data_IF_704664840195
#
_entry.id   IF_704664840195
#
_cell.length_a   1.000
_cell.length_b   1.000
_cell.length_c   1.000
_cell.angle_alpha   90.00
_cell.angle_beta   90.00
_cell.angle_gamma   90.00
#
_symmetry.space_group_name_H-M   'P 1'
#
loop_
_entity.id
_entity.type
_entity.pdbx_description
1 polymer ?
#
# COMPACT_ATOMS: atom_id res chain seq x y z
N UNK A 1 1.64 -0.87 -27.60
CA UNK A 1 -0.24 -1.49 -27.33
C UNK A 1 -1.39 -1.07 -27.23
N UNK A 2 -1.83 -0.68 -27.99
CA UNK A 2 -4.03 -0.49 -27.48
C UNK A 2 -4.79 -1.51 -27.53
N UNK A 3 -5.27 -1.73 -26.54
CA UNK A 3 -6.22 -2.63 -26.33
C UNK A 3 -7.34 -1.78 -25.99
N UNK A 4 -8.48 -2.21 -26.38
CA UNK A 4 -9.33 -2.03 -25.45
C UNK A 4 -10.15 -3.64 -24.62
N UNK A 5 -10.67 -3.58 -23.18
CA UNK A 5 -11.05 -4.27 -22.42
C UNK A 5 -12.76 -4.48 -22.57
N UNK A 6 -13.40 -5.20 -22.79
CA UNK A 6 -14.70 -5.66 -22.19
C UNK A 6 -14.94 -7.00 -21.44
N UNK A 7 -15.60 -6.01 -20.10
CA UNK A 7 -16.16 -7.54 -19.23
C UNK A 7 -17.31 -7.81 -19.51
N UNK A 8 -17.42 -9.04 -19.21
CA UNK A 8 -19.25 -9.33 -19.45
C UNK A 8 -19.52 -10.73 -18.20
N UNK A 9 -20.33 -10.74 -17.71
CA UNK A 9 -20.71 -12.00 -16.49
C UNK A 9 -19.74 -13.30 -17.17
N UNK A 10 -18.69 -13.34 -18.46
CA UNK A 10 -18.16 -14.71 -18.82
C UNK A 10 -17.11 -14.38 -18.64
N UNK A 11 -16.56 -13.29 -18.51
CA UNK A 11 -14.63 -12.90 -18.22
C UNK A 11 -14.38 -11.23 -18.94
N UNK A 12 -12.96 -11.34 -19.06
CA UNK A 12 -12.43 -10.58 -19.97
C UNK A 12 -12.51 -10.78 -21.23
N UNK A 13 -12.90 -10.10 -22.42
CA UNK A 13 -12.14 -10.08 -23.81
C UNK A 13 -11.40 -8.78 -24.33
N UNK A 14 -9.93 -9.31 -24.55
CA UNK A 14 -9.38 -8.93 -25.11
C UNK A 14 -9.16 -8.43 -26.85
N UNK A 15 -9.78 -7.41 -26.68
CA UNK A 15 -9.52 -6.74 -28.58
C UNK A 15 -8.61 -5.88 -29.16
N UNK A 16 -7.62 -6.58 -29.97
CA UNK A 16 -6.77 -5.75 -30.38
C UNK A 16 -6.88 -4.47 -31.37
N UNK A 17 -7.16 -3.11 -31.27
CA UNK A 17 -6.77 -2.44 -31.84
C UNK A 17 -5.99 -2.74 -33.33
N UNK A 18 -7.02 -2.58 -34.56
CA UNK A 18 -5.90 -3.13 -35.90
C UNK A 18 -5.65 -2.01 -36.79
N UNK A 19 -7.01 -0.81 -36.22
CA UNK A 19 -6.30 0.45 -37.26
C UNK A 19 -7.07 1.60 -36.62
N UNK A 20 -6.50 2.52 -36.78
CA UNK A 20 -7.44 3.94 -36.08
C UNK A 20 -6.26 5.30 -35.43
N UNK A 21 -6.74 6.34 -35.16
CA UNK A 21 -6.06 7.10 -34.69
C UNK A 21 -6.42 7.65 -33.30
N UNK A 22 -5.31 8.37 -32.45
CA UNK A 22 -5.86 9.34 -30.92
C UNK A 22 -5.47 10.43 -31.39
N UNK A 23 -6.09 11.40 -31.22
CA UNK A 23 -5.99 12.97 -30.86
C UNK A 23 -5.40 12.77 -30.10
N UNK A 24 -4.97 13.59 -29.33
CA UNK A 24 -4.00 14.32 -28.25
C UNK A 24 -4.44 16.05 -27.97
N UNK A 25 -4.71 16.67 -27.48
CA UNK A 25 -5.00 17.97 -27.43
C UNK A 25 -4.87 18.57 -25.67
N UNK A 26 -4.53 19.94 -25.81
CA UNK A 26 -4.17 20.59 -24.49
C UNK A 26 -4.90 22.07 -24.61
N UNK A 27 -5.59 22.24 -24.03
CA UNK A 27 -6.09 23.79 -24.14
C UNK A 27 -5.32 24.66 -23.22
N UNK A 28 -5.57 25.88 -23.40
CA UNK A 28 -4.90 27.05 -22.58
C UNK A 28 -4.76 26.61 -21.05
N UNK A 29 -6.05 26.24 -20.30
CA UNK A 29 -6.06 25.71 -18.71
C UNK A 29 -5.26 24.53 -18.46
N UNK A 30 -4.67 23.91 -19.61
CA UNK A 30 -3.58 22.67 -19.36
C UNK A 30 -4.52 21.49 -19.83
N UNK A 31 -6.09 21.35 -19.40
CA UNK A 31 -6.70 20.50 -19.67
C UNK A 31 -6.43 19.63 -20.85
N UNK A 32 -5.82 18.41 -20.83
CA UNK A 32 -5.78 17.19 -21.57
C UNK A 32 -6.74 16.52 -22.10
N UNK A 33 -7.05 16.46 -23.57
CA UNK A 33 -8.73 15.65 -24.05
C UNK A 33 -7.99 14.90 -24.98
N UNK A 34 -8.19 13.63 -24.94
CA UNK A 34 -7.51 12.55 -25.92
C UNK A 34 -9.09 11.83 -26.90
N UNK A 35 -9.22 12.18 -28.20
CA UNK A 35 -10.02 11.87 -28.83
C UNK A 35 -9.08 11.04 -29.92
N UNK A 36 -10.15 9.22 -29.08
CA UNK A 36 -9.83 7.70 -29.63
C UNK A 36 -10.61 7.31 -30.52
N UNK A 37 -10.57 7.49 -32.05
CA UNK A 37 -11.19 6.49 -32.88
C UNK A 37 -10.52 5.66 -33.30
N UNK A 38 -11.15 4.04 -33.03
CA UNK A 38 -10.45 2.97 -33.00
C UNK A 38 -11.27 1.88 -34.30
N UNK A 39 -10.63 1.14 -34.53
CA UNK A 39 -11.54 -0.11 -35.13
C UNK A 39 -10.62 -1.69 -34.52
N UNK A 40 -11.18 -2.64 -33.63
CA UNK A 40 -10.74 -3.66 -33.22
C UNK A 40 -10.95 -4.79 -34.22
N UNK A 41 -10.27 -5.85 -33.90
CA UNK A 41 -10.31 -7.03 -34.41
C UNK A 41 -12.12 -8.07 -34.40
N UNK A 42 -12.47 -7.39 -33.45
CA UNK A 42 -13.99 -7.88 -33.70
C UNK A 42 -14.76 -7.11 -34.70
N UNK A 43 -13.90 -6.49 -35.05
CA UNK A 43 -14.87 -5.57 -36.08
C UNK A 43 -15.84 -4.46 -35.87
N UNK A 44 -15.36 -4.14 -34.27
CA UNK A 44 -16.02 -3.10 -33.57
C UNK A 44 -15.26 -1.57 -33.51
N UNK A 45 -16.24 -0.57 -33.96
CA UNK A 45 -15.09 0.65 -34.05
C UNK A 45 -15.46 1.37 -32.67
N UNK A 46 -14.61 1.79 -32.07
CA UNK A 46 -14.54 2.67 -30.38
C UNK A 46 -14.72 4.33 -30.99
N UNK A 47 -15.72 4.80 -30.44
CA UNK A 47 -15.06 6.43 -30.48
C UNK A 47 -15.30 6.48 -28.84
N UNK A 48 -13.52 7.46 -28.57
CA UNK A 48 -14.03 7.25 -26.73
C UNK A 48 -13.12 8.46 -26.63
N UNK A 49 -13.60 9.52 -25.95
CA UNK A 49 -13.35 11.32 -25.19
C UNK A 49 -13.09 10.99 -24.07
N UNK A 50 -11.73 11.37 -23.74
CA UNK A 50 -11.44 11.21 -22.38
C UNK A 50 -10.72 12.48 -22.18
N UNK A 51 -11.42 13.48 -21.08
CA UNK A 51 -10.91 14.58 -20.72
C UNK A 51 -10.01 14.95 -19.21
N UNK A 52 -9.47 14.79 -19.41
CA UNK A 52 -8.69 14.86 -18.00
C UNK A 52 -7.70 16.46 -18.03
N UNK A 53 -8.59 16.77 -16.33
CA UNK A 53 -7.88 17.83 -15.97
C UNK A 53 -6.58 18.12 -15.86
N UNK A 54 -5.87 19.18 -16.79
CA UNK A 54 -4.29 19.18 -16.35
C UNK A 54 -3.85 18.99 -14.91
N UNK A 55 -4.67 20.14 -14.06
CA UNK A 55 -4.49 19.61 -12.79
C UNK A 55 -5.37 18.32 -12.88
N UNK A 56 -4.42 17.39 -12.72
CA UNK A 56 -5.16 15.99 -11.89
C UNK A 56 -6.01 16.22 -10.54
N UNK A 57 -6.90 17.20 -10.69
CA UNK A 57 -7.71 17.47 -9.94
C UNK A 57 -8.20 16.38 -8.87
N UNK A 58 -7.81 14.91 -9.62
CA UNK A 58 -8.14 13.68 -8.14
C UNK A 58 -6.93 13.21 -7.82
N UNK A 59 -5.64 13.59 -7.86
CA UNK A 59 -4.37 13.00 -7.59
C UNK A 59 -3.86 13.85 -6.23
N UNK A 60 -4.20 15.11 -6.18
CA UNK A 60 -3.74 16.06 -5.29
C UNK A 60 -5.00 15.89 -4.09
N UNK A 61 -4.61 14.74 -3.50
CA UNK A 61 -5.28 14.23 -2.40
C UNK A 61 -4.58 14.14 -0.95
N UNK A 62 -3.04 14.54 -1.35
CA UNK A 62 -2.19 15.06 -0.14
C UNK A 62 -2.46 16.13 0.70
N UNK A 63 -1.94 16.41 1.40
CA UNK A 63 -2.61 17.14 2.60
C UNK A 63 -1.70 18.72 2.39
N UNK A 64 -2.43 19.58 1.96
CA UNK A 64 -1.97 21.07 1.96
C UNK A 64 -1.45 21.83 3.31
N UNK A 65 -2.38 21.27 4.47
CA UNK A 65 -2.21 21.94 5.56
C UNK A 65 -2.07 21.11 6.40
N UNK A 66 -1.38 21.39 7.76
CA UNK A 66 -1.39 20.45 8.91
C UNK A 66 -0.23 19.41 8.78
N UNK A 67 -0.64 18.85 10.11
CA UNK A 67 0.48 17.70 10.78
C UNK A 67 0.32 16.42 11.44
N UNK A 68 0.89 15.85 11.01
CA UNK A 68 -0.01 14.55 11.39
C UNK A 68 1.27 14.30 12.96
N UNK A 69 0.75 14.02 13.77
CA UNK A 69 1.14 13.43 14.89
C UNK A 69 0.33 12.58 15.76
N UNK A 70 0.71 10.90 15.65
CA UNK A 70 -0.12 9.95 16.08
C UNK A 70 0.77 8.85 16.89
N UNK A 71 -0.17 8.38 18.43
CA UNK A 71 0.36 7.29 18.27
C UNK A 71 -0.60 5.66 18.58
N UNK A 72 -0.09 4.83 18.41
CA UNK A 72 -0.81 3.65 18.07
C UNK A 72 -0.37 2.45 18.83
N UNK A 73 -1.15 1.49 19.60
CA UNK A 73 -0.43 0.90 20.40
C UNK A 73 -1.41 -0.39 20.96
N UNK A 74 -0.81 -1.51 21.35
CA UNK A 74 -1.20 -2.93 21.46
C UNK A 74 -2.97 -3.46 21.03
N UNK A 75 -3.50 -2.15 21.24
CA UNK A 75 -5.39 -2.38 20.84
C UNK A 75 -5.92 -1.80 19.61
N UNK A 76 -4.81 -1.05 19.06
CA UNK A 76 -4.64 -0.75 17.55
C UNK A 76 -4.52 -2.06 16.72
N UNK A 77 -5.45 -2.09 15.49
CA UNK A 77 -5.43 -3.69 14.30
C UNK A 77 -3.62 -3.18 13.78
N UNK A 78 -2.94 -3.76 13.52
CA UNK A 78 -1.62 -4.21 12.86
C UNK A 78 -1.92 -5.42 12.22
N UNK A 79 -0.95 -5.46 10.74
CA UNK A 79 -1.07 -6.60 10.09
C UNK A 79 -0.05 -6.21 9.39
N UNK A 80 1.13 -7.00 9.39
CA UNK A 80 2.09 -7.18 8.38
C UNK A 80 1.94 -8.65 7.32
N UNK A 81 2.23 -8.41 6.35
CA UNK A 81 2.08 -9.00 4.83
C UNK A 81 3.63 -8.66 4.42
N UNK A 82 4.53 -10.10 4.30
CA UNK A 82 5.51 -10.12 3.46
C UNK A 82 5.51 -10.77 2.30
N UNK A 83 6.22 -10.87 1.11
CA UNK A 83 6.01 -11.58 -0.22
C UNK A 83 7.99 -11.47 -0.35
N UNK A 84 8.40 -12.63 -0.26
CA UNK A 84 9.66 -12.79 -0.64
C UNK A 84 10.10 -13.28 -2.32
N UNK A 85 10.93 -12.82 -2.97
CA UNK A 85 11.47 -13.31 -4.33
C UNK A 85 12.72 -13.81 -4.26
N UNK A 86 13.61 -13.74 -5.18
CA UNK A 86 14.81 -14.05 -5.89
C UNK A 86 15.76 -12.51 -5.60
N UNK A 87 15.22 -12.05 -5.51
CA UNK A 87 15.66 -10.72 -5.21
C UNK A 87 15.31 -9.51 -3.89
N UNK A 88 14.67 -9.94 -2.73
CA UNK A 88 14.37 -9.67 -1.99
C UNK A 88 12.85 -10.05 -1.63
N UNK A 89 12.62 -9.15 0.14
CA UNK A 89 11.57 -9.24 0.73
C UNK A 89 10.73 -7.79 0.65
N UNK A 90 9.21 -7.39 -0.22
CA UNK A 90 8.53 -6.76 0.23
C UNK A 90 7.88 -6.88 1.36
N UNK A 91 7.93 -6.11 2.42
CA UNK A 91 6.77 -6.28 3.45
C UNK A 91 5.94 -4.94 3.60
N UNK A 92 4.62 -5.50 3.72
CA UNK A 92 3.39 -4.20 4.32
C UNK A 92 3.18 -4.29 5.55
N UNK A 93 3.55 -3.28 6.40
CA UNK A 93 2.35 -2.90 7.39
C UNK A 93 1.61 -1.80 7.34
N UNK A 94 0.95 -2.23 8.21
CA UNK A 94 -1.12 -1.64 8.13
C UNK A 94 -1.42 -1.59 9.71
N UNK A 95 -1.74 -0.31 10.17
CA UNK A 95 -1.96 0.16 11.20
C UNK A 95 -3.17 0.88 11.54
N UNK A 96 -4.26 0.29 11.77
CA UNK A 96 -5.20 0.59 11.84
C UNK A 96 -5.83 1.16 13.27
N UNK A 97 -6.53 2.50 13.60
CA UNK A 97 -7.11 2.73 14.96
C UNK A 97 -8.29 1.70 14.92
N UNK A 98 -8.19 1.53 16.71
CA UNK A 98 -9.48 0.83 16.80
C UNK A 98 -10.73 0.93 16.71
N UNK A 99 -11.06 2.36 16.64
CA UNK A 99 -11.79 3.18 16.35
C UNK A 99 -12.37 3.61 14.53
N UNK A 100 -11.46 2.77 13.97
CA UNK A 100 -11.24 3.30 12.44
C UNK A 100 -11.34 4.76 12.03
N UNK A 101 -11.18 5.49 13.20
CA UNK A 101 -10.63 6.86 12.80
C UNK A 101 -9.19 7.21 11.81
N UNK A 102 -8.50 6.29 11.57
CA UNK A 102 -7.19 6.75 11.28
C UNK A 102 -6.34 5.14 10.85
N UNK A 103 -5.31 5.54 9.52
CA UNK A 103 -4.51 4.46 9.20
C UNK A 103 -3.55 4.69 8.86
N UNK A 104 -1.86 3.98 8.77
CA UNK A 104 -0.98 3.64 8.39
C UNK A 104 -0.84 2.93 7.53
N UNK A 105 0.07 2.79 6.01
CA UNK A 105 0.18 1.95 5.28
C UNK A 105 1.48 2.41 4.89
N UNK A 106 2.49 1.11 5.12
CA UNK A 106 3.96 1.10 4.60
C UNK A 106 4.10 0.25 4.28
N UNK A 107 5.03 0.58 3.09
CA UNK A 107 5.74 -0.59 1.98
C UNK A 107 7.49 -0.67 2.40
N UNK A 108 7.94 -1.49 3.13
CA UNK A 108 9.43 -1.44 3.08
C UNK A 108 9.94 -2.20 2.16
N UNK A 109 11.02 -2.36 2.06
CA UNK A 109 11.87 -2.96 0.85
C UNK A 109 13.01 -3.86 1.94
N UNK A 110 13.48 -5.10 2.11
CA UNK A 110 14.48 -5.34 2.70
C UNK A 110 15.07 -6.57 2.37
N UNK A 111 16.68 -7.11 2.61
CA UNK A 111 16.85 -7.78 2.13
C UNK A 111 15.84 -9.46 2.64
N UNK A 112 16.20 -10.34 1.64
CA UNK A 112 15.23 -11.38 1.68
C UNK A 112 15.42 -12.07 3.12
N UNK A 113 14.01 -12.20 3.95
CA UNK A 113 13.78 -12.28 5.03
C UNK A 113 14.32 -13.91 5.75
N UNK A 114 14.62 -13.67 6.99
CA UNK A 114 14.37 -15.08 7.18
C UNK A 114 12.99 -15.71 7.36
N UNK A 115 13.27 -17.04 7.29
CA UNK A 115 11.80 -17.63 7.73
C UNK A 115 10.48 -17.32 8.52
N UNK A 116 10.59 -16.18 9.46
CA UNK A 116 10.16 -16.00 10.37
C UNK A 116 9.51 -13.67 9.55
N UNK A 117 8.35 -13.79 8.93
CA UNK A 117 7.52 -12.87 8.74
C UNK A 117 7.37 -11.88 9.89
N UNK A 118 8.78 -10.96 10.17
CA UNK A 118 9.04 -10.09 11.08
C UNK A 118 9.52 -9.03 10.21
N UNK A 119 8.81 -7.75 10.64
CA UNK A 119 9.29 -6.58 10.03
C UNK A 119 10.85 -6.64 10.60
N UNK A 120 11.88 -6.33 9.76
CA UNK A 120 13.43 -6.40 10.41
C UNK A 120 13.60 -5.15 10.60
N UNK A 121 14.52 -5.16 12.21
CA UNK A 121 14.57 -4.40 12.79
C UNK A 121 15.74 -3.32 11.97
N UNK A 122 15.80 -2.33 12.04
CA UNK A 122 16.36 -1.24 11.22
C UNK A 122 15.87 0.07 10.90
N UNK A 123 17.11 0.73 10.15
CA UNK A 123 16.37 2.48 9.69
C UNK A 123 16.23 1.90 8.35
N UNK A 124 15.03 2.44 8.11
CA UNK A 124 14.69 3.14 6.49
C UNK A 124 14.62 4.02 6.01
N UNK A 125 15.26 4.35 5.04
CA UNK A 125 14.43 5.58 4.35
C UNK A 125 13.93 5.59 3.20
N UNK A 126 12.95 6.64 3.42
CA UNK A 126 11.81 6.92 2.55
C UNK A 126 12.66 7.36 0.89
N UNK A 127 11.87 6.67 -0.20
CA UNK A 127 12.26 6.93 -1.11
C UNK A 127 11.86 5.91 -2.32
N UNK A 128 12.45 6.30 -3.45
CA UNK A 128 11.21 5.64 -4.52
C UNK A 128 12.47 4.56 -5.17
N UNK A 129 14.03 3.90 -4.62
CA UNK A 129 15.12 3.31 -4.94
C UNK A 129 14.73 1.76 -5.12
N UNK A 130 13.66 1.23 -4.49
CA UNK A 130 12.82 -0.45 -3.84
C UNK A 130 14.50 -0.69 -3.24
N UNK A 131 15.64 -0.33 -2.90
CA UNK A 131 16.45 -0.98 -2.68
C UNK A 131 16.25 -1.60 -0.92
N UNK A 132 17.23 -2.53 -0.29
CA UNK A 132 16.98 -3.30 0.97
C UNK A 132 17.26 -1.90 1.12
N UNK A 133 16.53 -1.47 2.76
CA UNK A 133 16.62 -0.63 3.98
C UNK A 133 15.74 0.87 2.99
N UNK A 134 14.82 0.65 2.33
CA UNK A 134 13.77 1.57 1.48
C UNK A 134 12.78 1.27 2.17
N UNK A 135 11.85 2.46 2.00
CA UNK A 135 10.06 2.45 2.34
C UNK A 135 10.27 3.34 0.99
N UNK A 136 8.70 2.58 0.56
CA UNK A 136 8.58 3.02 -0.82
C UNK A 136 7.82 4.52 -1.03
N UNK A 137 8.31 5.42 -1.13
CA UNK A 137 7.73 7.17 -1.60
C UNK A 137 6.27 6.42 -2.05
N UNK A 138 5.64 7.99 -1.70
CA UNK A 138 4.77 7.88 -2.55
C UNK A 138 4.39 7.62 -3.84
N UNK A 139 5.45 8.18 -4.59
CA UNK A 139 5.69 8.74 -6.56
C UNK A 139 6.09 6.91 -7.09
N UNK A 140 6.31 5.76 -6.24
CA UNK A 140 6.96 4.62 -5.92
C UNK A 140 5.85 4.12 -7.11
N UNK A 141 6.49 3.21 -8.05
CA UNK A 141 5.96 1.83 -9.00
C UNK A 141 6.04 1.23 -9.35
N UNK A 142 5.51 -0.09 -8.63
CA UNK A 142 6.14 -1.33 -8.25
C UNK A 142 4.78 -1.82 -8.93
N UNK A 143 5.36 -2.78 -10.19
CA UNK A 143 4.37 -3.80 -11.15
C UNK A 143 3.65 -3.02 -11.78
N UNK A 144 3.40 -2.25 -11.99
CA UNK A 144 2.83 -0.87 -12.65
C UNK A 144 1.60 -0.27 -12.00
N UNK A 145 1.77 -0.47 -10.96
CA UNK A 145 0.89 0.30 -9.89
C UNK A 145 1.28 1.07 -8.97
N UNK A 146 0.72 2.14 -8.78
CA UNK A 146 1.29 2.70 -7.32
C UNK A 146 0.73 2.68 -6.13
N UNK A 147 1.65 1.74 -5.13
CA UNK A 147 1.39 1.84 -3.68
C UNK A 147 1.97 2.65 -3.06
N UNK A 148 1.50 3.89 -2.54
CA UNK A 148 2.12 4.97 -1.58
C UNK A 148 2.55 4.32 0.02
N UNK A 149 3.23 4.73 0.23
CA UNK A 149 3.31 4.52 2.12
C UNK A 149 2.50 6.13 2.63
N UNK A 150 1.51 5.84 3.47
CA UNK A 150 0.84 7.16 3.53
C UNK A 150 -0.01 6.99 5.09
N UNK A 151 -0.35 8.32 5.74
CA UNK A 151 -1.65 8.24 6.86
C UNK A 151 -2.69 8.71 5.89
N UNK A 152 -3.78 7.71 6.32
CA UNK A 152 -5.25 8.59 6.34
C UNK A 152 -6.37 8.70 7.52
N UNK A 153 -7.03 10.14 7.48
CA UNK A 153 -7.89 10.09 8.86
C UNK A 153 -9.20 9.46 7.71
N UNK A 154 -10.23 8.65 8.31
CA UNK A 154 -11.58 7.72 8.16
C UNK A 154 -12.49 8.53 8.42
N UNK A 155 -13.62 9.17 7.94
CA UNK A 155 -14.96 9.36 8.58
C UNK A 155 -16.09 8.98 8.22
N UNK A 156 -16.13 7.69 8.52
CA UNK A 156 -17.72 6.66 8.53
C UNK A 156 -17.79 5.89 7.36
N UNK A 157 -15.80 5.38 6.97
CA UNK A 157 -15.15 4.22 6.55
C UNK A 157 -14.81 4.77 5.11
N UNK A 158 -14.79 6.12 4.83
CA UNK A 158 -14.45 7.32 3.89
C UNK A 158 -13.55 8.41 3.80
N UNK A 159 -12.17 7.83 3.26
CA UNK A 159 -11.37 9.00 2.96
C UNK A 159 -11.38 10.34 3.00
N UNK A 160 -10.93 10.95 4.69
CA UNK A 160 -11.23 12.15 4.80
C UNK A 160 -10.22 12.99 4.57
N UNK A 161 -8.67 12.62 4.59
CA UNK A 161 -7.51 12.99 4.62
C UNK A 161 -6.78 12.22 4.17
N UNK A 162 -5.76 12.25 3.56
CA UNK A 162 -4.26 11.88 3.44
C UNK A 162 -3.03 12.44 2.96
N UNK A 163 -2.30 11.71 4.01
CA UNK A 163 -0.93 12.47 3.68
C UNK A 163 0.52 11.36 3.03
N UNK A 164 0.70 11.54 1.73
CA UNK A 164 1.36 10.74 1.65
C UNK A 164 3.14 10.98 1.69
N UNK A 165 3.67 9.68 2.39
CA UNK A 165 4.86 9.80 2.51
C UNK A 165 5.81 10.07 1.50
N UNK A 166 6.69 11.17 1.16
CA UNK A 166 7.95 11.27 -0.19
C UNK A 166 9.43 11.32 0.50
N UNK A 167 9.98 11.67 1.72
CA UNK A 167 10.57 11.89 2.22
C UNK A 167 10.88 11.56 4.27
N UNK A 168 11.80 10.98 4.21
CA UNK A 168 12.05 10.89 5.30
C UNK A 168 13.04 9.75 6.09
N UNK A 169 12.44 8.77 7.32
CA UNK A 169 12.66 7.78 7.76
C UNK A 169 11.93 7.15 8.65
N UNK A 170 11.55 6.36 8.64
CA UNK A 170 11.12 4.69 9.74
C UNK A 170 12.34 3.69 10.49
N UNK A 171 11.72 4.22 11.60
CA UNK A 171 13.08 2.99 12.33
C UNK A 171 11.95 1.86 12.77
N UNK A 172 12.35 1.01 12.81
CA UNK A 172 11.88 -0.26 13.30
C UNK A 172 12.89 -0.77 14.69
N UNK A 173 12.68 -1.39 15.43
CA UNK A 173 12.86 -1.53 16.97
C UNK A 173 12.59 -2.33 17.65
N UNK A 174 12.79 -2.96 18.60
CA UNK A 174 12.23 -3.70 19.68
C UNK A 174 12.04 -2.53 21.30
N UNK A 175 10.84 -2.71 21.91
CA UNK A 175 10.37 -1.87 22.80
C UNK A 175 11.48 -2.67 24.24
N UNK A 176 11.27 -2.00 25.44
CA UNK A 176 11.80 -2.64 26.75
C UNK A 176 11.03 -3.92 26.92
N UNK A 177 9.93 -4.07 26.60
CA UNK A 177 8.84 -5.77 26.48
C UNK A 177 10.05 -6.54 25.40
N UNK A 178 10.62 -5.97 24.11
CA UNK A 178 11.20 -7.00 23.28
C UNK A 178 9.74 -7.01 22.39
N UNK A 179 9.19 -6.34 22.38
CA UNK A 179 7.33 -6.38 21.18
C UNK A 179 8.34 -5.15 20.23
N UNK A 180 7.32 -5.24 19.00
CA UNK A 180 7.56 -4.59 18.32
C UNK A 180 7.26 -2.73 18.39
N UNK A 181 8.45 -1.99 17.81
CA UNK A 181 8.55 -0.59 18.08
C UNK A 181 8.58 0.14 16.56
N UNK A 182 8.15 1.16 16.24
CA UNK A 182 8.02 1.55 14.80
C UNK A 182 7.88 3.13 14.99
N UNK A 183 8.44 3.85 14.69
CA UNK A 183 8.48 4.67 14.40
C UNK A 183 9.03 5.67 13.43
N UNK A 184 8.17 6.36 12.44
CA UNK A 184 7.81 7.22 11.25
C UNK A 184 8.26 8.39 11.83
N UNK A 185 9.09 9.07 10.88
CA UNK A 185 9.43 10.40 10.58
C UNK A 185 9.33 10.59 9.28
N UNK A 186 8.44 11.70 9.04
CA UNK A 186 8.23 12.16 7.21
C UNK A 186 7.30 13.14 7.32
N UNK A 187 7.54 13.36 5.65
CA UNK A 187 7.25 14.17 5.27
C UNK A 187 6.12 14.03 4.35
N UNK A 188 4.97 14.73 3.99
CA UNK A 188 4.68 15.00 2.48
C UNK A 188 4.93 15.87 1.45
N UNK A 189 4.49 15.58 -0.14
CA UNK A 189 4.36 16.37 -1.06
C UNK A 189 4.52 17.58 -0.77
N UNK A 190 3.82 18.33 0.17
CA UNK A 190 3.71 19.89 0.79
C UNK A 190 4.83 19.96 1.98
N UNK A 191 5.66 19.67 2.14
CA UNK A 191 6.67 19.51 3.48
C UNK A 191 5.49 19.57 4.83
N UNK A 192 4.74 19.19 4.75
CA UNK A 192 3.53 18.87 6.07
C UNK A 192 4.56 17.23 7.01
N UNK A 193 4.73 18.09 7.96
CA UNK A 193 5.36 16.71 8.99
C UNK A 193 4.52 15.95 8.96
N UNK A 194 4.40 14.40 9.49
CA UNK A 194 4.38 13.19 9.65
C UNK A 194 5.24 12.13 10.64
N UNK A 195 4.66 12.79 11.81
CA UNK A 195 5.56 11.74 13.09
C UNK A 195 4.10 11.10 13.77
N UNK A 196 4.80 9.44 13.45
CA UNK A 196 3.73 8.40 14.13
C UNK A 196 4.42 7.22 14.77
N UNK A 197 4.25 6.60 15.95
CA UNK A 197 4.49 6.17 16.62
C UNK A 197 3.40 4.71 17.29
N UNK A 198 4.34 3.90 16.44
CA UNK A 198 3.68 2.68 17.32
C UNK A 198 4.53 1.67 18.44
N UNK A 199 3.89 1.59 19.66
CA UNK A 199 4.49 0.67 20.55
C UNK A 199 3.57 -0.36 20.64
N UNK A 200 4.02 -1.69 20.44
CA UNK A 200 3.47 -3.01 21.49
C UNK A 200 3.53 -2.98 22.79
N UNK A 201 2.47 -2.31 23.60
CA UNK A 201 2.62 -2.41 24.89
C UNK A 201 1.44 -3.93 25.40
N UNK A 202 1.66 -4.70 24.65
CA UNK A 202 1.01 -6.20 25.24
C UNK A 202 1.80 -6.73 26.09
N UNK A 203 1.73 -7.23 26.72
CA UNK A 203 2.21 -7.82 28.21
C UNK A 203 2.05 -9.51 27.51
N UNK A 204 2.79 -9.86 26.90
CA UNK A 204 2.72 -11.88 26.62
C UNK A 204 2.75 -12.43 27.76
N UNK A 205 2.31 -12.91 28.64
CA UNK A 205 2.46 -14.06 29.87
C UNK A 205 2.46 -15.08 28.67
N UNK A 206 3.64 -15.76 29.36
CA UNK A 206 4.26 -16.90 28.63
C UNK A 206 3.68 -18.14 29.14
N UNK A 207 2.96 -17.78 30.48
CA UNK A 207 2.23 -19.11 30.86
C UNK A 207 0.81 -19.60 30.49
N UNK A 208 0.36 -18.33 30.08
CA UNK A 208 -1.30 -18.38 29.65
C UNK A 208 -1.14 -19.04 27.86
N UNK A 209 -0.30 -19.28 27.10
CA UNK A 209 -0.25 -19.77 26.01
C UNK A 209 0.10 -21.25 25.82
N UNK A 210 0.32 -21.80 26.78
CA UNK A 210 0.48 -23.17 27.04
C UNK A 210 -0.39 -23.95 27.78
N UNK A 211 -1.69 -23.71 26.86
CA UNK A 211 -2.55 -24.63 26.70
C UNK A 211 -2.29 -25.19 25.51
N UNK A 212 -1.39 -26.83 25.95
CA UNK A 212 -0.85 -27.95 24.73
C UNK A 212 -2.42 -28.55 25.19
N UNK A 213 -3.33 -28.30 24.23
CA UNK A 213 -3.78 -29.31 23.97
C UNK A 213 -2.98 -30.36 23.34
N UNK A 214 -2.82 -31.67 24.14
CA UNK A 214 -2.78 -32.75 23.40
C UNK A 214 -3.04 -32.77 22.10
N UNK A 215 -2.06 -33.05 20.84
CA UNK A 215 -2.73 -33.33 19.90
C UNK A 215 -3.47 -35.22 20.20
N UNK A 216 -4.55 -35.33 19.61
CA UNK A 216 -5.10 -36.10 19.55
C UNK A 216 -4.71 -36.74 18.35
N UNK A 217 -3.56 -37.47 18.63
CA UNK A 217 -3.42 -38.48 16.83
C UNK A 217 -4.38 -39.15 16.31
N UNK A 218 -4.68 -37.98 15.56
CA UNK A 218 -5.08 -38.48 13.67
C UNK A 218 -5.93 -37.12 13.03
N UNK A 219 -5.17 -35.94 12.89
CA UNK A 219 -5.23 -35.57 11.66
C UNK A 219 -4.61 -35.35 10.79
N UNK A 220 -4.12 -35.90 9.84
CA UNK A 220 -3.66 -35.45 8.75
C UNK A 220 -4.11 -34.17 7.73
N UNK A 221 -2.89 -33.30 8.17
CA UNK A 221 -3.05 -31.89 7.07
C UNK A 221 -3.13 -32.37 5.62
N UNK A 222 -4.28 -32.30 5.15
CA UNK A 222 -4.58 -31.94 4.11
C UNK A 222 -4.91 -30.14 3.53
N UNK A 223 -4.00 -30.22 2.46
CA UNK A 223 -4.56 -29.02 2.28
C UNK A 223 -3.71 -27.56 2.57
N UNK A 224 -2.64 -26.95 2.00
CA UNK A 224 -1.83 -25.44 2.51
C UNK A 224 -3.26 -24.75 3.09
N UNK A 225 -3.65 -24.19 4.39
CA UNK A 225 -3.82 -23.06 4.44
C UNK A 225 -2.87 -22.62 5.70
N UNK A 226 -2.89 -20.92 5.06
CA UNK A 226 -2.06 -20.49 6.09
C UNK A 226 -3.06 -19.94 7.37
N UNK A 227 -2.51 -20.37 8.53
CA UNK A 227 -3.11 -20.04 9.74
C UNK A 227 -2.46 -18.96 10.56
N UNK A 228 -3.69 -17.44 10.33
CA UNK A 228 -2.64 -16.91 11.19
C UNK A 228 -3.19 -16.89 12.68
N UNK A 229 -2.54 -16.95 13.39
CA UNK A 229 -2.59 -16.78 15.10
C UNK A 229 -3.11 -15.39 15.25
N UNK A 230 -3.76 -15.35 15.57
CA UNK A 230 -4.47 -14.50 16.27
C UNK A 230 -3.94 -13.79 17.64
#
# INVERSE_FOLDING_TARGET
>A
YVATYSMDRNGYELNKVLKGQVVVTQDEENNVTAEVDVICDNAVRYLITMICPAKSAGLDYDAQEGEVNRSYNSKDSVMIEAQSDAYGTIIYLSIEAADASDAVDVIFFADKADERLTLPVGTYTINDSQASGSVLANQGVMNGSVYPSFYATLTDGMLNTLYMMVDGTVVVSQNDLGNLHVEINAVNSYDRPIHIVYDDDKIYNAVEDVQVEQPNASKQIKDNQLYILR
#
